data_IF_858432117337
#
_entry.id   IF_858432117337
#
_cell.length_a   1.000
_cell.length_b   1.000
_cell.length_c   1.000
_cell.angle_alpha   90.00
_cell.angle_beta   90.00
_cell.angle_gamma   90.00
#
_symmetry.space_group_name_H-M   'P 1'
#
loop_
_entity.id
_entity.type
_entity.pdbx_description
1 polymer ?
#
# COMPACT_ATOMS: atom_id res chain seq x y z
N UNK A 1 12.13 2.96 3.89
CA UNK A 1 13.03 2.44 4.44
C UNK A 1 12.95 2.02 5.76
N UNK A 2 13.61 1.43 6.77
CA UNK A 2 13.39 1.05 7.91
C UNK A 2 14.86 0.94 8.66
N UNK A 3 15.72 1.79 9.46
CA UNK A 3 17.20 2.18 9.58
C UNK A 3 17.83 1.67 8.61
N UNK A 4 17.52 2.39 7.36
CA UNK A 4 18.57 2.69 6.12
C UNK A 4 18.49 1.60 5.26
N UNK A 5 17.95 0.69 5.88
CA UNK A 5 17.01 -0.56 4.40
C UNK A 5 15.97 -0.58 3.90
N UNK A 6 16.03 -1.14 2.64
CA UNK A 6 14.93 -1.11 1.71
C UNK A 6 14.07 -2.50 2.08
N UNK A 7 13.19 -2.33 3.14
CA UNK A 7 12.10 -3.29 3.84
C UNK A 7 10.93 -3.49 2.80
N UNK A 8 10.37 -2.50 2.21
CA UNK A 8 9.42 -2.66 1.81
C UNK A 8 8.92 -2.06 0.32
N UNK A 9 8.36 -2.35 -0.97
CA UNK A 9 8.10 -1.58 -2.15
C UNK A 9 6.89 -1.47 -2.25
N UNK A 10 6.43 -0.16 -2.31
CA UNK A 10 5.17 0.59 -2.06
C UNK A 10 4.82 0.76 -3.86
N UNK A 11 3.73 0.00 -4.09
CA UNK A 11 3.16 0.64 -5.64
C UNK A 11 1.94 0.91 -5.35
N UNK A 12 1.36 2.43 -5.58
CA UNK A 12 -0.03 3.14 -4.97
C UNK A 12 -0.53 3.38 -6.85
N UNK A 13 -1.74 2.95 -7.21
CA UNK A 13 -2.66 3.42 -8.40
C UNK A 13 -4.25 3.59 -7.91
N UNK A 14 -4.13 5.13 -8.61
CA UNK A 14 -5.36 6.17 -8.40
C UNK A 14 -6.00 6.30 -9.13
N UNK A 15 -6.99 6.21 -9.48
CA UNK A 15 -8.21 6.14 -10.50
C UNK A 15 -8.21 7.55 -11.26
N UNK A 16 -7.57 7.70 -12.25
CA UNK A 16 -7.50 9.09 -13.14
C UNK A 16 -9.03 9.66 -12.89
N UNK A 17 -9.89 8.54 -13.26
CA UNK A 17 -11.23 9.50 -13.09
C UNK A 17 -11.29 9.88 -11.81
N UNK A 18 -10.88 9.74 -11.00
CA UNK A 18 -11.36 10.47 -9.70
C UNK A 18 -10.38 11.21 -9.31
N UNK A 19 -8.92 11.50 -9.38
CA UNK A 19 -7.94 12.14 -9.17
C UNK A 19 -7.53 12.12 -10.49
N UNK A 20 -7.65 13.35 -11.19
CA UNK A 20 -6.81 13.67 -12.90
C UNK A 20 -5.23 13.61 -12.53
N UNK A 21 -4.89 14.16 -11.82
CA UNK A 21 -3.53 14.29 -11.11
C UNK A 21 -2.95 14.25 -10.24
N UNK A 22 -2.15 13.61 -9.49
CA UNK A 22 -1.19 13.53 -8.47
C UNK A 22 -0.50 14.25 -8.76
N UNK A 23 -0.19 15.91 -8.00
CA UNK A 23 0.63 16.96 -8.08
C UNK A 23 1.87 15.91 -6.95
N UNK A 24 2.96 16.79 -7.19
CA UNK A 24 4.46 15.96 -6.44
C UNK A 24 4.32 15.83 -4.79
N UNK A 25 3.24 14.95 -4.37
CA UNK A 25 2.85 14.93 -2.67
C UNK A 25 4.65 14.94 -2.67
N UNK A 26 4.39 14.99 -1.43
CA UNK A 26 5.54 15.72 -0.17
C UNK A 26 5.78 13.91 -0.10
N UNK A 27 6.77 13.90 0.56
CA UNK A 27 6.93 12.25 1.13
C UNK A 27 6.49 11.81 2.03
N UNK A 28 6.28 13.15 3.13
CA UNK A 28 5.66 13.09 4.37
C UNK A 28 4.39 12.70 4.13
N UNK A 29 3.35 13.39 3.02
CA UNK A 29 2.09 13.28 3.04
C UNK A 29 1.40 11.92 2.87
N UNK A 30 0.42 11.21 3.79
CA UNK A 30 -0.13 10.17 3.26
C UNK A 30 -1.37 10.07 1.95
N UNK A 31 -1.00 9.39 0.93
CA UNK A 31 -2.42 8.76 0.36
C UNK A 31 -3.66 9.63 0.65
N UNK A 32 -3.93 8.96 2.10
CA UNK A 32 -5.16 9.21 2.60
C UNK A 32 -5.67 10.75 3.12
N UNK A 33 -4.71 11.70 3.35
CA UNK A 33 -4.64 12.66 3.72
C UNK A 33 -4.56 13.46 2.81
N UNK A 34 -4.38 13.39 1.40
CA UNK A 34 -4.43 13.90 0.74
C UNK A 34 -5.72 13.38 -0.17
N UNK A 35 -6.36 12.94 -0.09
CA UNK A 35 -7.44 12.00 -0.41
C UNK A 35 -8.92 13.21 0.00
N UNK A 36 -8.69 12.55 2.05
CA UNK A 36 -10.17 13.45 2.81
C UNK A 36 -9.32 14.48 2.87
N UNK A 37 -8.49 14.88 3.24
CA UNK A 37 -8.26 16.39 3.81
C UNK A 37 -7.91 17.26 2.53
N UNK A 38 -7.25 17.21 1.76
CA UNK A 38 -7.24 17.88 0.40
C UNK A 38 -8.56 18.31 -0.72
N UNK A 39 -8.77 16.40 -0.98
CA UNK A 39 -9.45 16.53 -2.15
C UNK A 39 -10.86 16.21 -1.48
N UNK A 40 -11.36 16.54 0.05
CA UNK A 40 -12.26 16.40 0.55
C UNK A 40 -13.22 14.97 0.16
N UNK A 41 -12.20 14.02 -0.72
CA UNK A 41 -13.36 12.58 -1.01
C UNK A 41 -13.70 12.59 0.58
N UNK A 42 -14.70 11.59 0.29
CA UNK A 42 -14.91 10.64 1.32
C UNK A 42 -15.19 9.19 0.93
N UNK A 43 -13.89 8.45 1.90
CA UNK A 43 -13.72 6.91 1.77
C UNK A 43 -14.85 6.49 2.70
N UNK A 44 -15.32 5.35 2.07
CA UNK A 44 -15.83 4.12 2.38
C UNK A 44 -15.74 3.16 3.31
N UNK A 45 -14.55 2.44 2.70
CA UNK A 45 -14.02 1.44 3.24
C UNK A 45 -13.16 0.85 2.27
N UNK A 46 -12.07 0.16 2.99
CA UNK A 46 -11.33 -0.49 2.25
C UNK A 46 -11.01 -2.40 2.37
N UNK A 47 -10.49 -2.79 1.62
CA UNK A 47 -10.37 -4.19 0.92
C UNK A 47 -9.18 -4.83 1.26
N UNK A 48 -8.69 -5.40 2.44
CA UNK A 48 -7.05 -5.68 2.17
C UNK A 48 -6.92 -6.71 2.55
N UNK A 49 -6.03 -7.63 1.33
CA UNK A 49 -5.81 -9.02 1.10
C UNK A 49 -4.26 -9.19 1.58
N UNK A 50 -3.90 -9.90 2.24
CA UNK A 50 -2.85 -10.26 2.51
C UNK A 50 -2.18 -11.58 2.28
N UNK A 51 -0.97 -11.83 1.24
CA UNK A 51 -1.00 -12.97 0.96
C UNK A 51 1.33 -13.08 0.89
N UNK A 52 1.13 -14.24 0.76
CA UNK A 52 2.41 -14.79 0.52
C UNK A 52 3.02 -15.76 -0.37
N UNK A 53 4.06 -14.59 -1.26
CA UNK A 53 4.47 -14.65 -2.68
C UNK A 53 6.16 -14.57 -2.64
N UNK A 54 6.22 -16.10 -3.87
CA UNK A 54 7.92 -15.77 -4.18
C UNK A 54 8.34 -14.49 -4.43
N UNK A 55 9.44 -14.30 -4.03
CA UNK A 55 10.28 -13.33 -4.53
C UNK A 55 10.27 -12.65 -6.17
N UNK A 56 9.90 -11.77 -6.43
CA UNK A 56 10.15 -11.56 -7.46
C UNK A 56 11.68 -10.65 -8.22
N UNK A 57 12.06 -10.59 -9.21
CA UNK A 57 12.96 -10.16 -9.53
C UNK A 57 13.36 -8.32 -9.14
N UNK A 58 12.00 -7.72 -9.42
CA UNK A 58 12.45 -6.55 -8.48
C UNK A 58 12.52 -6.61 -7.29
N UNK A 59 11.79 -7.52 -6.83
CA UNK A 59 11.94 -7.38 -5.13
C UNK A 59 13.32 -7.62 -4.46
N UNK A 60 14.41 -9.02 -5.06
CA UNK A 60 15.35 -8.82 -4.93
C UNK A 60 16.37 -7.93 -5.00
N UNK A 61 16.08 -6.82 -6.41
CA UNK A 61 16.97 -5.97 -6.80
C UNK A 61 16.73 -4.73 -5.94
N UNK A 62 15.71 -4.22 -5.77
CA UNK A 62 15.26 -3.11 -4.79
C UNK A 62 15.55 -3.53 -3.51
N UNK A 63 15.51 -4.51 -2.90
CA UNK A 63 15.16 -5.13 -1.25
C UNK A 63 16.72 -5.57 -1.10
N UNK A 64 17.90 -5.63 -1.87
CA UNK A 64 18.74 -6.71 -1.80
C UNK A 64 18.67 -7.85 -0.87
N UNK A 65 17.52 -8.70 -1.52
CA UNK A 65 17.37 -10.35 -1.09
C UNK A 65 17.80 -11.26 -1.71
N UNK A 66 17.96 -12.72 -0.96
CA UNK A 66 18.59 -13.60 -1.50
C UNK A 66 17.71 -14.19 -2.65
N UNK A 67 18.44 -15.19 -3.66
CA UNK A 67 18.02 -15.74 -4.45
C UNK A 67 16.42 -16.60 -4.20
N UNK A 68 16.48 -16.77 -3.14
CA UNK A 68 15.29 -17.73 -2.82
C UNK A 68 14.82 -16.83 -1.80
N UNK A 69 13.17 -16.94 -1.63
CA UNK A 69 12.91 -16.95 -0.24
C UNK A 69 11.19 -16.10 -0.98
N UNK A 70 11.14 -15.38 0.41
CA UNK A 70 9.09 -15.04 -0.03
C UNK A 70 8.90 -13.75 0.58
N UNK A 71 8.05 -13.34 0.05
CA UNK A 71 7.45 -11.96 0.53
C UNK A 71 5.90 -11.56 1.02
N UNK A 72 5.97 -11.08 2.55
CA UNK A 72 4.64 -10.64 2.30
C UNK A 72 3.82 -9.48 1.59
N UNK A 73 2.86 -10.05 0.97
CA UNK A 73 1.68 -9.01 0.01
C UNK A 73 1.00 -8.18 0.70
N UNK A 74 0.94 -7.57 1.03
CA UNK A 74 -0.35 -6.48 1.40
C UNK A 74 -0.73 -5.50 0.05
N UNK A 75 -2.35 -6.20 -0.53
CA UNK A 75 -3.21 -5.34 -1.32
C UNK A 75 -4.45 -4.91 -0.53
N UNK A 76 -4.62 -3.32 -0.96
CA UNK A 76 -5.33 -2.87 -0.47
C UNK A 76 -6.59 -2.12 -1.78
N UNK A 77 -7.94 -2.00 -1.91
CA UNK A 77 -8.44 -1.89 -2.74
C UNK A 77 -9.29 -0.51 -1.72
N UNK A 78 -9.53 0.37 -2.46
CA UNK A 78 -10.23 1.45 -1.77
C UNK A 78 -11.53 1.77 -2.17
N UNK A 79 -12.38 2.40 -1.79
CA UNK A 79 -13.73 2.99 -1.69
C UNK A 79 -14.70 3.69 -1.34
N UNK A 80 -15.06 5.07 -2.50
CA UNK A 80 -15.55 5.62 -1.65
C UNK A 80 -17.23 5.78 -1.63
N UNK A 81 -17.45 6.66 -1.16
CA UNK A 81 -19.42 6.08 -0.07
C UNK A 81 -20.17 6.34 -1.47
N UNK A 82 -19.62 6.79 -2.91
CA UNK A 82 -20.90 6.61 -3.58
C UNK A 82 -20.34 5.62 -4.39
N UNK A 83 -19.73 4.51 -4.24
CA UNK A 83 -19.61 3.22 -4.46
C UNK A 83 -18.51 3.35 -5.41
N UNK A 84 -17.73 4.38 -6.17
CA UNK A 84 -16.53 4.21 -6.87
C UNK A 84 -14.67 3.33 -6.33
N UNK A 85 -14.61 2.97 -7.22
CA UNK A 85 -13.02 2.79 -6.51
C UNK A 85 -11.69 4.03 -6.79
N UNK A 86 -11.68 3.88 -6.07
CA UNK A 86 -10.67 5.38 -5.65
C UNK A 86 -8.92 4.97 -6.10
N UNK A 87 -8.83 3.86 -5.41
CA UNK A 87 -7.61 3.51 -5.90
C UNK A 87 -7.00 2.09 -5.16
N UNK A 88 -6.26 1.25 -5.83
CA UNK A 88 -5.41 -0.06 -5.32
C UNK A 88 -3.99 0.25 -4.82
N UNK A 89 -3.37 -0.82 -3.74
CA UNK A 89 -1.85 -0.38 -3.02
C UNK A 89 -1.73 -1.53 -3.40
N UNK A 90 -0.61 -1.74 -3.39
CA UNK A 90 0.27 -3.27 -3.24
C UNK A 90 2.13 -3.15 -2.57
N UNK A 91 1.91 -3.29 -1.09
CA UNK A 91 3.04 -3.31 -0.47
C UNK A 91 3.55 -4.70 -0.20
N UNK A 92 5.03 -4.56 -0.74
CA UNK A 92 5.90 -5.92 -1.03
C UNK A 92 6.69 -5.88 0.22
N UNK A 93 6.31 -6.50 1.70
CA UNK A 93 7.63 -6.77 2.42
C UNK A 93 8.24 -7.91 2.59
N UNK A 94 9.28 -7.44 2.81
CA UNK A 94 10.23 -8.51 3.68
C UNK A 94 9.57 -9.42 5.12
N UNK A 95 9.45 -10.59 4.30
CA UNK A 95 9.18 -11.53 4.96
C UNK A 95 10.02 -11.73 6.72
N UNK A 96 11.37 -11.50 6.81
CA UNK A 96 12.08 -11.21 7.81
C UNK A 96 11.33 -9.67 9.17
N UNK A 97 11.41 -8.93 8.43
CA UNK A 97 10.81 -7.37 8.99
C UNK A 97 9.12 -7.34 9.27
N UNK A 98 8.46 -8.04 8.59
CA UNK A 98 7.14 -8.16 8.44
C UNK A 98 6.30 -8.36 9.79
N UNK A 99 5.77 -7.33 10.19
CA UNK A 99 4.49 -7.19 11.40
C UNK A 99 3.43 -6.51 11.11
N UNK A 100 2.09 -7.23 11.09
CA UNK A 100 1.00 -6.40 10.84
C UNK A 100 0.47 -6.62 12.78
N UNK A 101 -0.86 -5.72 13.09
CA UNK A 101 -1.13 -6.31 13.89
C UNK A 101 -2.60 -5.57 13.93
N UNK A 102 -3.82 -6.28 14.34
CA UNK A 102 -5.07 -5.95 13.77
C UNK A 102 -5.96 -5.91 15.22
N UNK A 103 -6.31 -5.32 15.63
CA UNK A 103 -7.47 -5.15 16.42
C UNK A 103 -9.08 -5.38 16.48
N UNK A 104 -9.20 -6.68 16.69
CA UNK A 104 -10.67 -7.08 16.67
C UNK A 104 -11.26 -7.15 17.85
N UNK A 105 -12.47 -6.40 17.74
CA UNK A 105 -13.36 -6.84 19.23
C UNK A 105 -14.93 -7.41 18.52
N UNK A 106 -15.51 -7.82 19.61
CA UNK A 106 -16.64 -8.58 18.91
C UNK A 106 -17.94 -8.17 19.64
N UNK A 107 -17.87 -6.86 20.28
CA UNK A 107 -19.22 -6.54 21.07
C UNK A 107 -18.47 -5.12 20.88
#
# INVERSE_FOLDING_TARGET
>A
YLDDEPIIIDRDYVLKAVIPEILALPKSLSLFELFEQQLGLTISHATKTITIEALSIQDKQLMKLPEAGVVVVVRSETFLSDGRTLSYTESRHRADKFKSVEFARRH
#
